data_IF_449476657714
#
_entry.id   IF_449476657714
#
_cell.length_a   1.000
_cell.length_b   1.000
_cell.length_c   1.000
_cell.angle_alpha   90.00
_cell.angle_beta   90.00
_cell.angle_gamma   90.00
#
_symmetry.space_group_name_H-M   'P 1'
#
loop_
_entity.id
_entity.type
_entity.pdbx_description
1 polymer ?
#
# COMPACT_ATOMS: atom_id res chain seq x y z
N UNK A 1 14.29 -43.53 6.29
CA UNK A 1 13.42 -42.30 5.52
C UNK A 1 14.21 -41.33 5.43
N UNK A 2 15.02 -40.64 4.59
CA UNK A 2 15.88 -39.58 4.74
C UNK A 2 14.88 -38.53 4.81
N UNK A 3 14.92 -37.70 5.40
CA UNK A 3 13.87 -36.34 5.05
C UNK A 3 14.20 -35.24 4.12
N UNK A 4 15.53 -35.27 4.07
CA UNK A 4 16.64 -34.39 3.46
C UNK A 4 17.41 -34.84 2.29
N UNK A 5 17.33 -35.72 1.03
CA UNK A 5 17.81 -35.93 0.05
C UNK A 5 17.34 -34.68 -1.27
N UNK A 6 17.77 -34.17 -1.77
CA UNK A 6 17.56 -32.97 -2.46
C UNK A 6 17.47 -34.07 -4.19
N UNK A 7 16.77 -34.95 -4.15
CA UNK A 7 16.87 -35.68 -5.29
C UNK A 7 16.14 -35.05 -6.52
N UNK A 8 15.83 -33.96 -6.61
CA UNK A 8 15.93 -33.04 -7.68
C UNK A 8 16.42 -31.68 -7.55
N UNK A 9 17.49 -32.06 -7.96
CA UNK A 9 18.72 -31.09 -8.14
C UNK A 9 18.60 -29.76 -8.85
N UNK A 10 17.09 -29.10 -9.22
CA UNK A 10 16.83 -28.25 -10.02
C UNK A 10 16.05 -27.64 -9.40
N UNK A 11 15.04 -26.41 -10.27
CA UNK A 11 14.74 -25.20 -9.76
C UNK A 11 14.21 -24.67 -7.95
N UNK A 12 14.60 -23.95 -7.24
CA UNK A 12 14.11 -23.37 -5.91
C UNK A 12 12.61 -23.56 -5.48
N UNK A 13 12.60 -24.48 -4.44
CA UNK A 13 10.61 -24.70 -3.83
C UNK A 13 10.63 -23.27 -3.38
N UNK A 14 11.17 -22.36 -3.23
CA UNK A 14 10.79 -21.03 -2.53
C UNK A 14 10.00 -20.02 -4.04
N UNK A 15 9.26 -18.91 -3.39
CA UNK A 15 8.16 -18.49 -4.34
C UNK A 15 8.83 -17.84 -5.40
N UNK A 16 8.44 -18.22 -6.84
CA UNK A 16 8.99 -17.48 -7.97
C UNK A 16 8.58 -15.83 -7.66
N UNK A 17 9.89 -15.19 -8.35
CA UNK A 17 9.68 -13.53 -8.40
C UNK A 17 9.93 -13.19 -9.76
N UNK A 18 9.61 -12.21 -10.50
CA UNK A 18 9.87 -11.31 -11.33
C UNK A 18 11.46 -11.37 -11.74
N UNK A 19 12.22 -11.36 -10.64
CA UNK A 19 13.88 -11.48 -10.62
C UNK A 19 14.23 -12.61 -11.07
N UNK A 20 13.64 -14.16 -10.80
CA UNK A 20 13.83 -15.32 -11.14
C UNK A 20 12.98 -15.96 -12.17
N UNK A 21 12.31 -15.28 -12.61
CA UNK A 21 11.63 -15.61 -13.90
C UNK A 21 12.44 -14.82 -15.29
N UNK A 22 12.07 -15.77 -16.50
CA UNK A 22 12.70 -14.94 -17.88
C UNK A 22 11.58 -14.04 -18.60
N UNK A 23 11.86 -13.94 -19.85
CA UNK A 23 11.04 -13.71 -20.99
C UNK A 23 9.32 -14.11 -20.64
N UNK A 24 8.74 -13.54 -20.29
CA UNK A 24 7.01 -13.74 -20.37
C UNK A 24 6.53 -14.06 -18.90
N UNK A 25 7.20 -13.80 -17.98
CA UNK A 25 7.03 -13.78 -16.62
C UNK A 25 6.70 -12.73 -15.76
N UNK A 26 5.85 -11.71 -15.69
CA UNK A 26 5.28 -10.58 -15.02
C UNK A 26 4.72 -11.11 -14.00
N UNK A 27 4.44 -10.39 -12.18
CA UNK A 27 4.45 -10.15 -11.54
C UNK A 27 4.50 -8.87 -10.89
N UNK A 28 3.41 -8.14 -11.19
CA UNK A 28 3.60 -6.57 -10.09
C UNK A 28 3.78 -6.53 -8.35
N UNK A 29 3.96 -5.32 -7.94
CA UNK A 29 4.47 -5.34 -6.76
C UNK A 29 3.60 -4.90 -6.10
N UNK A 30 1.63 -4.85 -6.34
CA UNK A 30 0.77 -4.58 -5.43
C UNK A 30 0.95 -2.94 -5.41
N UNK A 31 1.61 -2.07 -6.21
CA UNK A 31 1.64 -0.50 -6.02
C UNK A 31 0.57 0.34 -5.90
N UNK A 32 -0.48 -0.72 -6.02
CA UNK A 32 -1.95 -0.13 -6.22
C UNK A 32 -2.77 -0.12 -4.59
N UNK A 33 -1.84 -0.82 -3.71
CA UNK A 33 -2.71 -1.41 -2.49
C UNK A 33 -2.34 -0.29 -1.33
N UNK A 34 -3.22 0.23 -0.79
CA UNK A 34 -3.19 0.94 0.45
C UNK A 34 -3.82 0.24 1.62
N UNK A 35 -3.69 0.17 2.67
CA UNK A 35 -4.18 -0.23 3.87
C UNK A 35 -5.59 -0.59 3.88
N UNK A 36 -5.97 -1.61 3.57
CA UNK A 36 -7.64 -1.92 3.43
C UNK A 36 -8.23 -1.93 2.09
N UNK A 37 -7.64 -0.94 1.03
CA UNK A 37 -8.11 -0.57 0.27
C UNK A 37 -7.43 -0.98 -1.18
N UNK A 38 -7.96 -1.27 -1.99
CA UNK A 38 -6.84 -1.16 -3.44
C UNK A 38 -7.33 -0.68 -4.34
N UNK A 39 -7.08 0.48 -5.12
CA UNK A 39 -7.06 1.90 -5.69
C UNK A 39 -6.92 1.04 -7.03
N UNK A 40 -6.45 0.16 -7.70
CA UNK A 40 -6.33 -0.25 -9.06
C UNK A 40 -5.12 0.22 -9.68
N UNK A 41 -5.24 -0.07 -11.17
CA UNK A 41 -3.91 0.10 -11.86
C UNK A 41 -4.62 2.02 -12.77
N UNK A 42 -3.13 3.00 -12.99
CA UNK A 42 -3.50 4.23 -12.51
C UNK A 42 -3.65 4.64 -14.45
N UNK A 43 -3.62 3.94 -15.04
CA UNK A 43 -4.08 3.64 -16.27
C UNK A 43 -4.18 2.76 -17.10
N UNK A 44 -4.52 2.78 -18.53
CA UNK A 44 -4.90 1.39 -18.99
C UNK A 44 -3.45 1.38 -20.80
N UNK A 45 -3.43 -0.06 -20.92
CA UNK A 45 -2.78 -0.20 -22.06
C UNK A 45 -3.42 0.17 -23.42
N UNK A 46 -2.31 0.52 -24.39
CA UNK A 46 -2.57 1.32 -25.61
C UNK A 46 -2.43 0.56 -26.61
N UNK A 47 -3.27 -0.22 -27.39
CA UNK A 47 -2.54 -1.02 -28.83
C UNK A 47 -1.91 -0.74 -29.89
N UNK A 48 -2.62 0.49 -29.91
CA UNK A 48 -2.89 1.20 -31.59
C UNK A 48 -2.58 2.65 -30.99
N UNK A 49 -1.43 3.11 -31.55
CA UNK A 49 -1.01 4.51 -30.97
C UNK A 49 0.89 4.71 -31.18
N UNK A 50 1.43 5.54 -30.76
CA UNK A 50 2.84 5.86 -30.35
C UNK A 50 3.01 5.87 -29.10
N UNK A 51 2.49 5.75 -28.18
CA UNK A 51 2.39 5.72 -26.55
C UNK A 51 1.54 4.28 -26.23
N UNK A 52 2.44 3.34 -25.74
CA UNK A 52 1.86 2.27 -25.43
C UNK A 52 1.42 1.61 -24.25
N UNK A 53 1.04 3.02 -23.46
CA UNK A 53 0.21 3.17 -21.81
C UNK A 53 0.24 4.48 -21.69
N UNK A 54 -1.50 4.57 -21.64
CA UNK A 54 -2.00 6.15 -21.40
C UNK A 54 -2.34 6.11 -19.51
N UNK A 55 -1.59 6.99 -18.84
CA UNK A 55 -1.96 7.79 -17.43
C UNK A 55 -4.09 7.96 -17.73
N UNK A 56 -4.77 7.82 -16.70
CA UNK A 56 -5.55 8.73 -16.39
C UNK A 56 -5.70 9.45 -15.46
N UNK A 57 -5.61 10.73 -15.32
CA UNK A 57 -5.63 10.94 -14.07
C UNK A 57 -6.49 10.95 -13.04
N UNK A 58 -7.91 11.30 -13.40
CA UNK A 58 -8.77 10.38 -12.27
C UNK A 58 -8.83 9.01 -11.61
N UNK A 59 -7.48 7.90 -11.87
CA UNK A 59 -7.71 6.75 -11.45
C UNK A 59 -6.08 7.13 -10.86
N UNK A 60 -5.17 8.09 -10.87
CA UNK A 60 -4.35 8.18 -9.65
C UNK A 60 -4.51 9.25 -8.70
N UNK A 61 -3.75 8.28 -7.53
CA UNK A 61 -4.32 8.41 -5.99
C UNK A 61 -3.63 9.93 -5.57
N UNK A 62 -4.38 11.06 -5.41
CA UNK A 62 -3.89 11.88 -4.73
C UNK A 62 -4.11 12.58 -3.32
N UNK A 63 -3.10 12.65 -2.66
CA UNK A 63 -3.14 13.06 -1.17
C UNK A 63 -2.94 14.26 -1.05
N UNK A 64 -4.53 14.92 0.09
CA UNK A 64 -4.62 16.15 -0.03
C UNK A 64 -3.81 16.27 1.60
N UNK A 65 -2.85 17.22 1.00
CA UNK A 65 -2.08 17.87 2.90
C UNK A 65 -2.81 19.27 3.03
N UNK A 66 -2.76 19.53 4.32
CA UNK A 66 -2.75 20.92 4.55
C UNK A 66 -2.04 21.84 4.34
N UNK A 67 -1.90 23.18 4.14
CA UNK A 67 -0.95 23.95 3.94
C UNK A 67 0.12 23.68 4.83
N UNK A 68 1.44 23.83 4.70
CA UNK A 68 2.54 23.85 5.65
C UNK A 68 2.61 24.66 7.17
N UNK A 69 2.08 26.21 6.66
CA UNK A 69 1.93 26.77 7.59
C UNK A 69 0.59 26.42 8.82
N UNK A 70 -0.35 25.84 8.40
CA UNK A 70 -1.36 25.56 9.56
C UNK A 70 -0.49 24.35 10.32
N UNK A 71 0.43 23.44 9.95
CA UNK A 71 0.61 22.19 10.27
C UNK A 71 1.68 22.80 11.14
N UNK A 72 2.18 23.48 11.29
CA UNK A 72 3.03 23.99 12.17
C UNK A 72 2.33 24.87 12.97
N UNK A 73 1.55 25.56 13.03
CA UNK A 73 0.78 26.50 13.78
C UNK A 73 -0.17 26.07 14.54
N UNK A 74 -0.24 25.21 14.42
CA UNK A 74 -1.30 24.05 14.79
C UNK A 74 -1.01 23.72 16.59
N UNK A 75 -1.31 24.05 17.93
CA UNK A 75 -1.34 23.31 19.02
C UNK A 75 -1.39 21.91 19.39
N UNK A 76 -1.64 21.09 18.14
CA UNK A 76 -2.21 19.47 18.11
C UNK A 76 -0.58 19.16 18.74
N UNK A 77 -0.28 17.88 19.03
CA UNK A 77 0.67 17.04 19.18
C UNK A 77 0.28 15.62 18.48
N UNK A 78 1.58 14.30 18.25
CA UNK A 78 0.92 13.24 17.98
C UNK A 78 0.94 12.41 19.42
N UNK A 79 0.84 12.57 20.47
CA UNK A 79 1.03 12.28 21.55
C UNK A 79 0.37 13.44 22.34
N UNK A 80 -0.51 12.51 23.74
CA UNK A 80 -1.33 13.41 24.40
C UNK A 80 -0.54 13.24 26.04
N UNK A 81 -0.41 14.10 26.95
CA UNK A 81 -0.21 14.05 28.01
C UNK A 81 -1.11 13.07 28.93
N UNK A 82 -0.26 12.06 29.35
CA UNK A 82 -0.96 10.90 30.87
C UNK A 82 -1.23 11.41 32.05
N UNK A 83 -1.11 12.59 32.55
CA UNK A 83 -1.91 13.36 33.49
C UNK A 83 -3.60 13.79 32.77
N UNK A 84 -3.84 13.68 32.02
CA UNK A 84 -5.46 14.00 31.35
C UNK A 84 -6.21 12.91 31.44
N UNK A 85 -7.20 12.93 32.15
CA UNK A 85 -8.26 11.88 32.38
C UNK A 85 -8.95 12.28 31.46
N UNK A 86 -9.50 11.59 30.54
CA UNK A 86 -11.48 11.51 29.72
C UNK A 86 -12.31 11.52 30.69
N UNK A 87 -13.50 12.75 30.80
CA UNK A 87 -14.74 12.32 31.14
C UNK A 87 -15.81 11.61 30.84
N UNK A 88 -16.49 10.76 31.34
CA UNK A 88 -17.32 10.05 31.07
C UNK A 88 -18.11 9.83 30.13
N UNK A 89 -18.27 11.09 29.44
CA UNK A 89 -18.71 11.96 28.22
C UNK A 89 -18.06 11.82 27.13
N UNK A 90 -16.96 12.22 27.28
CA UNK A 90 -15.70 11.79 25.94
C UNK A 90 -15.03 11.05 25.68
N UNK A 91 -15.63 10.09 26.84
CA UNK A 91 -15.44 8.27 26.55
C UNK A 91 -16.17 7.77 25.77
N UNK A 92 -17.31 8.20 25.89
CA UNK A 92 -18.70 7.97 24.90
C UNK A 92 -18.38 8.24 23.56
N UNK A 93 -18.39 9.48 23.33
CA UNK A 93 -17.95 10.27 21.84
C UNK A 93 -16.60 9.60 20.91
N UNK A 94 -15.49 9.33 21.84
CA UNK A 94 -14.35 8.89 21.52
C UNK A 94 -14.77 6.79 21.14
N UNK A 95 -15.63 6.69 21.28
CA UNK A 95 -16.02 5.07 21.09
C UNK A 95 -16.77 5.04 19.55
N UNK A 96 -15.70 5.33 18.22
CA UNK A 96 -16.00 5.05 17.12
C UNK A 96 -16.35 3.59 17.10
N UNK A 97 -17.60 2.70 16.37
CA UNK A 97 -17.91 1.86 16.45
C UNK A 97 -16.81 1.22 14.89
N UNK A 98 -16.67 0.08 15.49
CA UNK A 98 -15.41 -0.68 13.80
C UNK A 98 -16.30 -1.28 13.39
#
# INVERSE_FOLDING_TARGET
MFPTLVRLSKASRLPLTPKQGNKDYYKGTRQAFVPGLRTGAPGKHVVRGKAKYRLIDEKVRVFVAPAIETIQNTNLRPYVSLKVKLTPEQRREGSVPL
#
